data_IF_219844663948
#
_entry.id   IF_219844663948
#
_cell.length_a   1.000
_cell.length_b   1.000
_cell.length_c   1.000
_cell.angle_alpha   90.00
_cell.angle_beta   90.00
_cell.angle_gamma   90.00
#
_symmetry.space_group_name_H-M   'P 1'
#
loop_
_entity.id
_entity.type
_entity.pdbx_description
1 polymer ?
#
# COMPACT_ATOMS: atom_id res chain seq x y z
N UNK A 1 -7.05 2.66 16.79
CA UNK A 1 -7.20 2.39 15.46
C UNK A 1 -6.57 2.55 15.14
N UNK A 2 -5.74 0.97 14.21
CA UNK A 2 -4.85 1.01 12.98
C UNK A 2 -4.94 2.05 12.04
N UNK A 3 -3.90 2.54 11.75
CA UNK A 3 -3.70 3.48 10.59
C UNK A 3 -3.25 2.87 9.46
N UNK A 4 -4.16 2.89 8.52
CA UNK A 4 -3.87 2.04 6.94
C UNK A 4 -3.78 3.62 6.10
N UNK A 5 -2.66 3.22 4.78
CA UNK A 5 -2.50 4.27 3.81
C UNK A 5 -2.41 3.74 2.43
N UNK A 6 -3.41 3.85 1.79
CA UNK A 6 -3.89 3.13 0.52
C UNK A 6 -3.21 4.34 -0.63
N UNK A 7 -2.31 4.20 -1.25
CA UNK A 7 -2.15 4.63 -2.62
C UNK A 7 -2.10 3.92 -3.88
N UNK A 8 -3.16 4.78 -5.04
CA UNK A 8 -3.59 4.06 -6.15
C UNK A 8 -4.15 5.44 -7.04
N UNK A 9 -3.80 5.47 -8.09
CA UNK A 9 -4.02 6.00 -8.62
C UNK A 9 -5.64 6.48 -9.97
N UNK A 10 -6.26 4.90 -9.55
CA UNK A 10 -7.40 4.58 -10.17
C UNK A 10 -8.32 4.91 -8.77
N UNK A 11 -9.14 6.48 -9.04
CA UNK A 11 -10.40 6.55 -8.34
C UNK A 11 -11.29 5.42 -7.56
N UNK A 12 -12.05 4.85 -8.43
CA UNK A 12 -12.62 3.09 -7.97
C UNK A 12 -11.80 2.26 -7.55
N UNK A 13 -10.77 1.75 -7.61
CA UNK A 13 -10.22 1.26 -6.77
C UNK A 13 -9.25 1.84 -5.34
N UNK A 14 -9.31 2.88 -5.68
CA UNK A 14 -9.09 3.45 -4.26
C UNK A 14 -10.37 3.57 -3.25
N UNK A 15 -10.61 4.64 -3.79
CA UNK A 15 -12.68 4.36 -3.01
C UNK A 15 -12.76 3.23 -2.41
N UNK A 16 -12.80 1.93 -3.57
CA UNK A 16 -13.02 0.44 -2.49
C UNK A 16 -12.34 -0.24 -1.80
N UNK A 17 -11.38 0.24 -1.91
CA UNK A 17 -10.62 -0.40 -0.66
C UNK A 17 -10.18 0.16 0.58
N UNK A 18 -10.67 1.76 0.23
CA UNK A 18 -10.94 2.39 1.10
C UNK A 18 -11.71 2.13 2.39
N UNK A 19 -13.17 2.05 1.23
CA UNK A 19 -14.34 1.66 2.20
C UNK A 19 -14.63 0.25 2.76
N UNK A 20 -13.90 -0.80 2.12
CA UNK A 20 -13.78 -1.89 2.61
C UNK A 20 -12.64 -2.11 4.26
N UNK A 21 -12.44 -1.28 4.16
CA UNK A 21 -10.82 -0.96 5.66
C UNK A 21 -11.77 -0.16 6.29
N UNK A 22 -12.75 0.98 6.20
CA UNK A 22 -13.51 1.96 6.70
C UNK A 22 -14.21 0.71 7.83
N UNK A 23 -14.71 -0.07 7.34
CA UNK A 23 -15.92 -1.02 7.98
C UNK A 23 -15.22 -1.77 8.43
N UNK A 24 -13.81 -2.24 8.04
CA UNK A 24 -13.31 -3.29 9.19
C UNK A 24 -12.70 -2.88 10.36
N UNK A 25 -12.38 -1.47 10.67
CA UNK A 25 -12.16 -0.45 11.96
C UNK A 25 -10.95 -0.20 11.55
N UNK A 26 -10.28 0.45 10.47
CA UNK A 26 -9.15 0.84 10.34
C UNK A 26 -9.76 2.64 9.90
N UNK A 27 -8.07 3.07 10.21
CA UNK A 27 -8.23 4.60 10.08
C UNK A 27 -7.60 4.90 8.75
N UNK A 28 -8.13 5.21 7.82
CA UNK A 28 -8.00 5.29 6.15
C UNK A 28 -7.15 6.78 5.66
N UNK A 29 -5.83 6.45 5.66
CA UNK A 29 -5.53 7.45 5.12
C UNK A 29 -5.54 6.95 3.21
N UNK A 30 -5.65 8.04 1.98
CA UNK A 30 -5.38 7.93 0.64
C UNK A 30 -4.37 8.78 -0.18
N UNK A 31 -4.03 8.22 -1.12
CA UNK A 31 -3.70 9.14 -2.00
C UNK A 31 -3.46 8.54 -3.34
N UNK A 32 -3.48 9.87 -4.39
CA UNK A 32 -3.30 9.21 -5.76
C UNK A 32 -2.70 9.37 -6.54
N UNK A 33 -1.39 9.59 -5.66
CA UNK A 33 0.22 9.30 -6.76
C UNK A 33 1.11 9.49 -5.12
N UNK A 34 2.62 8.62 -6.03
CA UNK A 34 3.73 8.32 -4.84
C UNK A 34 3.86 9.59 -3.96
N UNK A 35 3.98 10.93 -4.67
CA UNK A 35 4.85 11.71 -3.69
C UNK A 35 3.49 12.22 -2.40
N UNK A 36 2.27 12.13 -3.02
CA UNK A 36 1.17 12.52 -1.75
C UNK A 36 1.50 11.21 -0.95
N UNK A 37 2.04 9.78 -1.05
CA UNK A 37 1.63 8.90 0.04
C UNK A 37 2.35 9.06 0.19
N UNK A 38 3.77 9.54 -0.09
CA UNK A 38 4.99 9.58 0.72
C UNK A 38 5.14 10.40 2.11
N UNK A 39 4.11 11.70 1.32
CA UNK A 39 3.99 12.54 2.21
C UNK A 39 3.08 12.49 3.42
N UNK A 40 2.10 11.71 3.44
CA UNK A 40 0.86 11.12 4.73
C UNK A 40 1.97 9.82 5.37
N UNK A 41 2.78 9.40 4.82
CA UNK A 41 3.30 8.72 5.43
C UNK A 41 4.07 9.31 6.75
N UNK A 42 4.91 9.99 5.87
CA UNK A 42 6.08 10.66 6.41
C UNK A 42 5.22 11.52 7.90
N UNK A 43 3.99 11.94 7.76
CA UNK A 43 3.25 12.81 8.66
C UNK A 43 2.59 11.81 9.69
N UNK A 44 2.05 10.74 9.00
CA UNK A 44 0.89 10.30 9.95
C UNK A 44 1.28 8.79 10.35
N UNK A 45 2.59 8.31 9.99
CA UNK A 45 2.93 6.90 10.43
C UNK A 45 1.98 6.14 10.26
N UNK A 46 1.62 5.63 9.40
CA UNK A 46 0.63 4.31 9.36
C UNK A 46 0.70 3.39 9.37
N UNK A 47 0.40 2.10 10.16
CA UNK A 47 0.80 0.89 10.42
C UNK A 47 0.89 -0.13 9.54
N UNK A 48 0.20 0.22 7.99
CA UNK A 48 0.64 -0.37 6.98
C UNK A 48 0.02 0.62 5.57
N UNK A 49 1.24 0.15 4.91
CA UNK A 49 0.78 0.91 2.75
C UNK A 49 0.62 -0.10 2.51
N UNK A 50 -0.53 0.27 1.95
CA UNK A 50 -1.13 -0.67 1.11
C UNK A 50 -0.81 0.28 -0.89
N UNK A 51 -0.15 -0.12 -1.89
CA UNK A 51 0.39 0.88 -2.76
C UNK A 51 0.47 0.03 -4.01
N UNK A 52 -0.10 0.56 -5.27
CA UNK A 52 -0.49 0.54 -6.69
C UNK A 52 1.22 0.23 -6.88
N UNK A 53 1.62 -0.84 -7.95
CA UNK A 53 2.69 -0.54 -8.22
C UNK A 53 3.35 0.04 -9.39
N UNK A 54 1.93 1.05 -10.18
CA UNK A 54 1.95 1.66 -11.40
C UNK A 54 1.23 2.72 -10.92
N UNK A 55 2.15 3.79 -10.59
CA UNK A 55 1.67 5.36 -10.26
C UNK A 55 2.29 5.95 -11.29
N UNK A 56 1.39 7.48 -11.08
CA UNK A 56 1.40 8.26 -12.37
C UNK A 56 3.36 9.11 -12.28
N UNK A 57 3.52 9.72 -11.11
CA UNK A 57 4.56 9.54 -10.89
C UNK A 57 5.80 9.66 -10.98
N UNK A 58 5.73 7.75 -10.14
CA UNK A 58 7.05 7.03 -10.34
C UNK A 58 6.38 5.35 -9.85
N UNK A 59 7.19 4.83 -10.11
CA UNK A 59 6.83 2.82 -9.46
C UNK A 59 6.25 3.21 -8.05
N UNK A 60 5.77 2.10 -7.63
CA UNK A 60 5.61 1.99 -6.16
C UNK A 60 6.59 1.49 -5.35
N UNK A 61 7.15 0.76 -6.22
CA UNK A 61 8.60 0.10 -5.86
C UNK A 61 9.54 1.12 -5.56
N UNK A 62 9.89 2.39 -6.32
CA UNK A 62 10.70 3.43 -6.32
C UNK A 62 10.23 3.85 -4.82
N UNK A 63 9.02 4.19 -4.43
CA UNK A 63 8.25 5.11 -3.46
C UNK A 63 8.60 4.01 -2.24
N UNK A 64 8.27 3.27 -2.34
CA UNK A 64 8.92 2.15 -1.24
C UNK A 64 10.60 2.16 -0.78
N UNK A 65 11.34 2.16 -2.03
CA UNK A 65 12.62 2.38 -1.29
C UNK A 65 12.89 3.73 -0.83
N UNK A 66 12.19 4.65 -1.01
CA UNK A 66 12.46 6.10 -0.16
C UNK A 66 11.64 5.66 0.76
N UNK A 67 10.72 5.34 0.65
CA UNK A 67 10.10 5.31 2.38
C UNK A 67 10.55 4.66 3.36
N UNK A 68 11.81 3.38 2.77
CA UNK A 68 12.69 2.41 3.90
C UNK A 68 13.71 3.17 3.92
N UNK A 69 14.53 4.21 3.38
CA UNK A 69 15.34 5.21 4.05
C UNK A 69 15.17 6.02 4.89
N UNK A 70 13.99 6.52 5.23
CA UNK A 70 12.97 7.38 6.02
C UNK A 70 13.11 6.65 7.65
N UNK A 71 12.89 7.43 8.80
CA UNK A 71 13.14 6.74 9.99
C UNK A 71 12.17 6.25 10.30
N UNK A 72 10.88 7.37 10.07
CA UNK A 72 9.54 7.25 10.69
C UNK A 72 8.76 5.68 9.97
N UNK A 73 9.46 5.26 8.23
CA UNK A 73 8.66 4.83 7.40
C UNK A 73 9.60 3.09 7.40
N UNK A 74 10.49 2.95 8.13
CA UNK A 74 11.95 2.50 7.96
C UNK A 74 11.12 0.73 8.03
N UNK A 75 10.67 0.56 8.83
CA UNK A 75 9.99 -0.59 9.10
C UNK A 75 8.70 -0.99 9.25
N UNK A 76 7.89 0.24 8.54
CA UNK A 76 6.36 -0.17 8.48
C UNK A 76 6.03 -0.85 6.59
N UNK A 77 4.92 -2.27 7.25
CA UNK A 77 4.95 -2.81 6.19
C UNK A 77 4.27 -2.20 4.94
N UNK A 78 4.86 -3.12 3.63
CA UNK A 78 4.33 -2.28 2.42
C UNK A 78 3.74 -4.10 1.96
N UNK A 79 2.27 -3.44 1.07
CA UNK A 79 1.69 -4.46 0.81
C UNK A 79 1.25 -3.65 -0.78
N UNK A 80 1.72 -4.51 -1.89
CA UNK A 80 1.97 -4.12 -3.52
C UNK A 80 0.75 -4.62 -3.63
N UNK A 81 -0.54 -4.12 -4.52
CA UNK A 81 -1.73 -4.65 -5.31
C UNK A 81 -1.40 -3.87 -6.96
N UNK A 82 -1.36 -5.59 -7.14
CA UNK A 82 -1.15 -5.03 -8.70
C UNK A 82 -1.62 -6.27 -9.50
N UNK A 83 -2.30 -5.43 -11.05
CA UNK A 83 -3.34 -6.33 -12.18
C UNK A 83 -2.24 -7.07 -12.52
N UNK A 84 -0.98 -7.53 -12.21
CA UNK A 84 -0.06 -8.39 -12.95
C UNK A 84 1.29 -9.36 -11.77
N UNK A 85 1.10 -10.17 -11.23
CA UNK A 85 1.96 -10.80 -10.41
C UNK A 85 2.56 -11.28 -10.84
N UNK A 86 2.70 -11.87 -12.36
CA UNK A 86 3.14 -12.47 -13.28
C UNK A 86 4.50 -11.84 -13.99
N UNK A 87 4.40 -10.51 -13.57
CA UNK A 87 5.40 -9.77 -15.14
C UNK A 87 6.31 -8.94 -14.21
N UNK A 88 7.48 -8.00 -15.21
CA UNK A 88 8.31 -7.79 -14.58
C UNK A 88 8.04 -6.87 -13.10
N UNK A 89 9.36 -6.91 -12.06
CA UNK A 89 8.83 -6.64 -11.37
C UNK A 89 8.50 -7.08 -10.13
N UNK A 90 8.45 -8.26 -10.40
CA UNK A 90 7.78 -9.14 -8.80
C UNK A 90 9.16 -9.43 -7.89
N UNK A 91 10.45 -9.44 -8.84
CA UNK A 91 11.43 -9.87 -8.12
C UNK A 91 12.09 -8.30 -7.51
N UNK A 92 11.90 -7.25 -7.91
CA UNK A 92 11.99 -6.13 -7.49
C UNK A 92 11.25 -6.18 -5.90
N UNK A 93 10.20 -6.59 -5.89
CA UNK A 93 9.17 -7.01 -4.77
C UNK A 93 9.80 -7.55 -3.67
N UNK A 94 10.29 -8.74 -4.39
CA UNK A 94 10.85 -9.87 -3.08
C UNK A 94 12.00 -9.23 -2.60
N UNK A 95 12.34 -8.34 -3.09
CA UNK A 95 13.84 -7.55 -2.74
C UNK A 95 13.32 -6.57 -1.53
N UNK A 96 12.11 -5.99 -1.49
CA UNK A 96 12.00 -5.05 -0.56
C UNK A 96 11.61 -5.39 0.90
N UNK A 97 11.99 -5.58 1.98
CA UNK A 97 11.83 -5.84 3.38
C UNK A 97 10.23 -5.73 4.03
N UNK A 98 9.33 -6.32 4.48
CA UNK A 98 8.79 -6.44 5.53
C UNK A 98 7.48 -5.96 4.08
N UNK A 99 7.46 -6.46 2.88
CA UNK A 99 6.78 -6.51 1.75
C UNK A 99 5.89 -7.39 1.82
N UNK A 100 4.70 -7.38 1.01
CA UNK A 100 3.88 -8.37 0.60
C UNK A 100 3.60 -8.26 -0.89
N UNK A 101 2.57 -8.69 -1.79
CA UNK A 101 1.30 -8.19 -2.50
C UNK A 101 0.29 -9.08 -2.30
N UNK A 102 -0.71 -8.78 -3.18
CA UNK A 102 -2.26 -8.82 -3.75
C UNK A 102 -2.31 -8.48 -4.88
N UNK A 103 -2.95 -9.54 -5.66
CA UNK A 103 -3.42 -9.38 -6.91
C UNK A 103 -4.50 -8.84 -7.20
N UNK A 104 -4.61 -8.07 -8.47
CA UNK A 104 -6.02 -7.04 -9.03
C UNK A 104 -6.92 -8.50 -9.68
N UNK A 105 -8.15 -8.90 -9.74
CA UNK A 105 -9.02 -7.58 -8.85
C UNK A 105 -9.13 -8.28 -7.44
N UNK A 106 -9.05 -7.23 -6.10
CA UNK A 106 -8.61 -7.23 -5.10
C UNK A 106 -10.35 -8.89 -4.81
N UNK A 107 -10.37 -9.53 -3.31
CA UNK A 107 -11.68 -10.18 -3.10
C UNK A 107 -11.98 -9.64 -2.24
N UNK A 108 -12.95 -9.28 -2.18
CA UNK A 108 -13.40 -7.59 -1.37
C UNK A 108 -14.12 -8.46 0.06
N UNK A 109 -14.44 -9.91 -0.05
CA UNK A 109 -14.45 -10.98 1.49
C UNK A 109 -13.93 -11.06 2.76
N UNK A 110 -12.05 -10.90 1.62
CA UNK A 110 -10.99 -11.29 2.59
C UNK A 110 -10.19 -10.30 2.61
N UNK A 111 -10.10 -9.24 1.54
CA UNK A 111 -9.07 -7.43 1.73
C UNK A 111 -8.94 -7.32 3.03
N UNK A 112 -9.65 -7.41 4.03
CA UNK A 112 -9.36 -6.62 5.26
C UNK A 112 -8.86 -7.32 5.83
N UNK A 113 -8.72 -8.69 5.81
CA UNK A 113 -8.52 -9.83 6.72
C UNK A 113 -6.55 -10.40 6.30
N UNK A 114 -7.04 -9.87 5.05
CA UNK A 114 -5.46 -10.05 4.28
C UNK A 114 -4.17 -9.31 4.75
N UNK A 115 -5.17 -7.99 4.95
CA UNK A 115 -4.44 -6.52 5.29
C UNK A 115 -4.11 -6.68 6.68
N UNK A 116 -4.92 -6.96 7.47
CA UNK A 116 -4.93 -7.38 9.01
C UNK A 116 -3.47 -8.23 9.59
N UNK A 117 -3.48 -9.36 8.67
CA UNK A 117 -2.42 -10.28 8.91
C UNK A 117 -0.75 -9.60 8.60
N UNK A 118 -0.75 -8.52 7.70
CA UNK A 118 0.44 -8.24 7.32
C UNK A 118 1.06 -6.85 8.58
N UNK A 119 -0.17 -6.35 9.19
CA UNK A 119 0.09 -5.78 10.17
C UNK A 119 1.02 -6.30 11.90
N UNK A 120 1.92 -5.88 12.30
CA UNK A 120 2.62 -6.36 13.29
C UNK A 120 2.59 -5.74 14.55
#
# INVERSE_FOLDING_TARGET
MKKVLVVDDNASNLMLEKDLLDVAGFEVFVAENAAGGIAIAMKEKPDIIIMDVRLPDMRGTEAAGILRLEKETSDTPIVFVTASVMVEGLEELKNITNSGFIGKPINTRTFATEISQFIK
#
